data_IF_694918064082
#
_entry.id   IF_694918064082
#
_cell.length_a   1.000
_cell.length_b   1.000
_cell.length_c   1.000
_cell.angle_alpha   90.00
_cell.angle_beta   90.00
_cell.angle_gamma   90.00
#
_symmetry.space_group_name_H-M   'P 1'
#
loop_
_entity.id
_entity.type
_entity.pdbx_description
1 polymer ?
#
# COMPACT_ATOMS: atom_id res chain seq x y z
N UNK A 1 -4.33 19.89 0.43
CA UNK A 1 -3.48 18.64 1.15
C UNK A 1 -3.37 17.36 0.07
N UNK A 2 -2.53 17.03 0.20
CA UNK A 2 -2.20 15.42 -1.03
C UNK A 2 -1.40 14.74 -0.46
N UNK A 3 -2.30 13.54 -0.34
CA UNK A 3 -1.65 12.60 -0.27
C UNK A 3 -1.41 10.83 -0.95
N UNK A 4 -0.47 10.48 -1.21
CA UNK A 4 -0.21 9.27 -2.52
C UNK A 4 -0.23 8.20 -1.87
N UNK A 5 -0.84 7.40 -2.80
CA UNK A 5 -1.07 6.19 -2.25
C UNK A 5 -0.05 4.85 -3.11
N UNK A 6 0.81 4.28 -2.74
CA UNK A 6 1.30 3.21 -3.71
C UNK A 6 1.24 2.09 -2.59
N UNK A 7 0.90 0.97 -4.15
CA UNK A 7 0.69 -0.31 -3.75
C UNK A 7 1.45 -1.15 -4.66
N UNK A 8 2.51 -1.28 -3.53
CA UNK A 8 3.56 -2.26 -3.90
C UNK A 8 3.06 -3.90 -3.67
N UNK A 9 3.31 -4.45 -4.94
CA UNK A 9 2.90 -6.01 -5.58
C UNK A 9 3.94 -6.60 -6.31
N UNK A 10 2.96 -7.75 -6.72
CA UNK A 10 3.95 -8.49 -7.78
C UNK A 10 3.61 -9.26 -9.00
N UNK A 11 3.46 -9.62 -9.63
CA UNK A 11 2.90 -10.59 -10.60
C UNK A 11 2.49 -11.75 -9.79
N UNK A 12 1.49 -12.14 -10.75
CA UNK A 12 0.70 -13.66 -9.98
C UNK A 12 0.41 -13.81 -8.62
N UNK A 13 0.04 -12.15 -8.26
CA UNK A 13 -0.27 -12.31 -6.88
C UNK A 13 -1.60 -11.73 -6.99
N UNK A 14 -2.82 -13.10 -6.43
CA UNK A 14 -4.18 -12.94 -6.58
C UNK A 14 -5.02 -11.57 -5.59
N UNK A 15 -4.00 -11.34 -4.75
CA UNK A 15 -4.66 -10.70 -3.35
C UNK A 15 -4.23 -9.09 -3.96
N UNK A 16 -3.17 -8.47 -4.10
CA UNK A 16 -2.62 -7.69 -4.96
C UNK A 16 -3.52 -7.36 -6.03
N UNK A 17 -3.87 -7.64 -7.16
CA UNK A 17 -4.93 -7.64 -8.22
C UNK A 17 -5.82 -7.23 -7.62
N UNK A 18 -6.93 -8.28 -6.36
CA UNK A 18 -8.01 -8.23 -5.88
C UNK A 18 -8.09 -6.64 -5.28
N UNK A 19 -6.96 -6.37 -4.33
CA UNK A 19 -6.69 -5.00 -3.70
C UNK A 19 -6.83 -3.74 -4.58
N UNK A 20 -6.32 -3.84 -5.79
CA UNK A 20 -5.76 -3.00 -6.66
C UNK A 20 -7.48 -2.21 -7.14
N UNK A 21 -8.42 -3.39 -7.91
CA UNK A 21 -9.86 -3.72 -8.18
C UNK A 21 -10.66 -2.62 -7.03
N UNK A 22 -10.40 -3.09 -5.47
CA UNK A 22 -11.15 -2.63 -4.29
C UNK A 22 -11.12 -1.26 -4.64
N UNK A 23 -9.77 -1.05 -4.28
CA UNK A 23 -9.30 0.62 -4.42
C UNK A 23 -9.58 1.36 -5.36
N UNK A 24 -9.63 0.95 -6.87
CA UNK A 24 -10.31 1.92 -8.05
C UNK A 24 -11.59 2.10 -7.77
N UNK A 25 -12.25 0.88 -7.32
CA UNK A 25 -14.07 0.83 -7.08
C UNK A 25 -14.50 2.18 -6.07
N UNK A 26 -13.29 2.02 -5.11
CA UNK A 26 -13.93 3.31 -4.30
C UNK A 26 -13.27 4.78 -4.84
N UNK A 27 -12.74 4.78 -6.21
CA UNK A 27 -12.45 6.09 -6.55
C UNK A 27 -10.76 6.54 -5.75
N UNK A 28 -10.11 5.96 -5.54
CA UNK A 28 -9.30 5.93 -4.89
C UNK A 28 -7.94 6.10 -5.44
N UNK A 29 -7.42 6.70 -6.23
CA UNK A 29 -6.15 7.17 -7.14
C UNK A 29 -5.02 6.66 -6.45
N UNK A 30 -4.05 5.49 -7.01
CA UNK A 30 -2.76 5.06 -6.65
C UNK A 30 -1.55 4.69 -7.76
N UNK A 31 -0.70 4.50 -7.61
CA UNK A 31 0.61 3.91 -8.24
C UNK A 31 0.64 2.58 -7.67
N UNK A 32 0.97 1.72 -8.85
CA UNK A 32 1.40 0.62 -8.67
C UNK A 32 3.09 0.48 -8.38
N UNK A 33 3.42 -0.31 -7.68
CA UNK A 33 4.77 -0.57 -7.85
C UNK A 33 5.11 -2.27 -7.70
N UNK A 34 5.73 -2.26 -9.05
CA UNK A 34 5.87 -3.86 -8.95
C UNK A 34 7.57 -4.23 -8.12
N UNK A 35 7.11 -4.94 -7.29
CA UNK A 35 8.23 -5.29 -6.80
C UNK A 35 10.02 -5.57 -6.70
N UNK A 36 9.40 -6.45 -8.23
CA UNK A 36 10.54 -6.92 -9.12
C UNK A 36 11.16 -6.32 -10.03
N UNK A 37 10.43 -5.09 -10.39
CA UNK A 37 11.00 -3.73 -11.07
C UNK A 37 11.73 -2.85 -10.24
N UNK A 38 11.38 -2.69 -9.26
CA UNK A 38 11.51 -1.66 -8.54
C UNK A 38 12.32 -2.52 -6.96
N UNK A 39 13.19 -3.42 -7.14
CA UNK A 39 13.81 -3.96 -5.97
C UNK A 39 14.58 -3.41 -4.99
N UNK A 40 15.69 -2.17 -5.10
CA UNK A 40 16.05 -1.15 -4.56
C UNK A 40 14.73 -0.61 -3.63
N UNK A 41 13.95 -0.30 -4.37
CA UNK A 41 12.75 0.65 -3.59
C UNK A 41 12.41 -0.64 -2.58
N UNK A 42 11.75 -1.77 -2.94
CA UNK A 42 11.28 -2.72 -2.13
C UNK A 42 11.98 -3.32 -1.20
N UNK A 43 13.46 -3.41 -0.93
CA UNK A 43 14.26 -3.33 -0.23
C UNK A 43 14.38 -2.70 1.24
N UNK A 44 13.67 -1.09 0.43
CA UNK A 44 14.06 -0.47 1.57
C UNK A 44 12.89 -0.28 3.02
N UNK A 45 11.47 -1.09 1.52
CA UNK A 45 10.42 -0.72 2.02
C UNK A 45 10.59 -2.14 3.33
N UNK A 46 10.98 -3.48 2.67
CA UNK A 46 11.22 -4.24 3.99
C UNK A 46 11.92 -3.91 5.57
N UNK A 47 12.48 -3.43 4.81
CA UNK A 47 13.49 -2.91 5.88
C UNK A 47 12.75 -1.79 7.21
N UNK A 48 11.91 -0.94 6.53
CA UNK A 48 11.27 -0.11 7.40
C UNK A 48 10.37 -0.97 7.98
N UNK A 49 9.78 -1.73 7.22
CA UNK A 49 8.12 -1.86 7.88
C UNK A 49 8.29 -3.97 8.63
N UNK A 50 9.53 -4.31 8.17
CA UNK A 50 10.17 -5.63 9.07
C UNK A 50 9.21 -6.45 8.42
N UNK A 51 8.86 -6.73 7.25
CA UNK A 51 7.93 -7.51 6.52
C UNK A 51 8.29 -7.58 4.73
N UNK A 52 7.75 -8.68 4.78
CA UNK A 52 8.22 -8.91 3.57
C UNK A 52 7.71 -9.39 2.36
N UNK A 53 5.59 -9.42 3.04
CA UNK A 53 4.64 -9.51 2.24
C UNK A 53 3.98 -8.46 1.21
N UNK A 54 3.45 -8.88 -0.02
CA UNK A 54 2.66 -8.13 -0.70
C UNK A 54 1.28 -9.10 -0.33
N UNK A 55 0.09 -7.63 -0.39
CA UNK A 55 0.23 -6.14 -1.07
C UNK A 55 0.83 -5.15 0.06
N UNK A 56 1.85 -4.17 -0.13
CA UNK A 56 1.72 -3.42 0.55
C UNK A 56 1.36 -2.32 0.23
N UNK A 57 0.79 -1.39 2.04
CA UNK A 57 -0.05 0.15 0.74
C UNK A 57 0.99 0.94 1.64
N UNK A 58 1.29 1.75 0.82
CA UNK A 58 2.35 3.30 1.12
C UNK A 58 1.42 4.40 1.31
N UNK A 59 1.03 5.45 2.38
CA UNK A 59 0.44 6.04 2.00
C UNK A 59 1.55 7.55 2.44
N UNK A 60 1.52 8.63 1.61
CA UNK A 60 2.35 9.27 2.11
C UNK A 60 2.21 10.58 1.47
N UNK A 61 2.50 11.58 3.07
CA UNK A 61 1.89 12.85 2.69
C UNK A 61 3.09 13.82 1.99
N UNK A 62 2.53 14.33 0.91
CA UNK A 62 3.17 15.26 0.04
C UNK A 62 3.88 16.22 0.34
N UNK A 63 3.30 16.89 1.77
CA UNK A 63 3.51 18.35 2.34
C UNK A 63 4.58 18.06 3.42
N UNK A 64 4.20 17.18 4.12
CA UNK A 64 5.23 16.51 5.12
C UNK A 64 6.11 15.97 5.29
N UNK A 65 6.04 14.68 3.87
CA UNK A 65 6.81 13.87 3.52
C UNK A 65 7.03 12.94 4.61
N UNK A 66 5.76 12.63 5.64
CA UNK A 66 5.63 11.12 6.00
C UNK A 66 4.82 10.27 5.82
N UNK A 67 5.22 9.08 6.11
CA UNK A 67 4.48 7.97 5.17
C UNK A 67 4.02 6.72 6.14
N UNK A 68 3.21 6.39 5.82
CA UNK A 68 2.54 5.37 6.72
C UNK A 68 2.44 4.11 6.46
N UNK A 69 2.64 3.43 6.57
CA UNK A 69 2.77 1.60 5.80
C UNK A 69 1.25 0.97 5.91
N UNK A 70 0.71 0.14 5.69
CA UNK A 70 -0.36 -0.82 5.66
C UNK A 70 0.36 -2.30 5.12
N UNK A 71 0.59 -3.29 6.18
CA UNK A 71 1.38 -4.31 6.09
C UNK A 71 0.41 -5.23 6.43
N UNK A 72 0.46 -6.71 5.19
CA UNK A 72 0.19 -7.67 5.41
C UNK A 72 0.65 -8.66 6.74
N UNK A 73 -1.08 -9.38 7.21
CA UNK A 73 -0.36 -9.97 8.75
C UNK A 73 -0.06 -8.97 10.03
N UNK A 74 0.09 -7.69 9.48
CA UNK A 74 0.80 -7.14 10.69
C UNK A 74 -0.32 -6.40 10.77
N UNK A 75 -1.09 -5.79 9.90
CA UNK A 75 -2.21 -4.54 10.07
C UNK A 75 -3.42 -5.19 9.63
N UNK A 76 -3.41 -5.66 8.70
CA UNK A 76 -4.98 -6.36 7.86
C UNK A 76 -4.34 -7.69 8.08
N UNK A 77 -6.15 -8.61 8.07
CA UNK A 77 -5.69 -10.02 7.91
C UNK A 77 -6.76 -10.25 6.39
N UNK A 78 -7.71 -9.77 6.04
CA UNK A 78 -8.23 -9.47 4.99
C UNK A 78 -8.30 -8.48 3.95
N UNK A 79 -8.58 -8.26 2.98
CA UNK A 79 -8.33 -7.36 1.99
C UNK A 79 -9.55 -5.54 2.11
N UNK A 80 -10.62 -6.57 2.66
CA UNK A 80 -11.74 -5.64 3.28
C UNK A 80 -11.14 -4.42 4.80
N UNK A 81 -10.51 -5.46 5.19
CA UNK A 81 -9.61 -4.46 6.21
C UNK A 81 -8.22 -3.68 6.24
N UNK A 82 -8.06 -4.12 5.23
CA UNK A 82 -6.94 -3.27 4.28
C UNK A 82 -7.57 -1.99 3.82
N UNK A 83 -8.37 -2.44 3.12
CA UNK A 83 -9.29 -1.21 2.40
C UNK A 83 -9.78 -0.19 3.11
N UNK A 84 -10.28 -0.68 4.75
CA UNK A 84 -10.76 0.47 5.37
C UNK A 84 -9.26 0.93 6.34
N UNK A 85 -8.72 0.39 6.42
CA UNK A 85 -7.40 0.95 6.77
C UNK A 85 -6.64 2.05 6.01
N UNK A 86 -6.89 1.89 4.32
CA UNK A 86 -6.50 2.87 3.34
C UNK A 86 -7.26 3.99 3.84
N UNK A 87 -8.78 3.74 3.84
CA UNK A 87 -9.83 4.92 3.66
C UNK A 87 -9.29 5.74 5.11
N UNK A 88 -8.81 5.07 6.56
CA UNK A 88 -9.00 5.99 7.85
C UNK A 88 -7.48 6.79 7.27
N UNK A 89 -6.64 6.12 6.93
CA UNK A 89 -5.37 6.74 6.94
C UNK A 89 -5.52 8.36 5.84
N UNK A 90 -6.00 7.81 4.54
CA UNK A 90 -6.60 9.18 3.49
C UNK A 90 -7.62 10.38 4.69
N UNK A 91 -8.35 9.59 5.63
CA UNK A 91 -9.16 10.68 6.11
C UNK A 91 -8.27 11.49 7.34
N UNK A 92 -7.26 11.10 7.96
CA UNK A 92 -6.45 11.03 9.07
C UNK A 92 -5.59 12.74 8.38
N UNK A 93 -6.26 13.68 9.55
CA UNK A 93 -5.02 14.61 9.01
C UNK A 93 -3.77 14.68 10.15
#
# INVERSE_FOLDING_TARGET
MSKQVLIYSMDECPYCSDLKEMVKAEGINFKSVDVDEYEDEWERVKELTKTEFVPTIMVKDTETRKGKYICPDVHFQDLEEALQLLKNALNDE
#
